data_IF_008790064235
#
_entry.id   IF_008790064235
#
_cell.length_a   1.000
_cell.length_b   1.000
_cell.length_c   1.000
_cell.angle_alpha   90.00
_cell.angle_beta   90.00
_cell.angle_gamma   90.00
#
_symmetry.space_group_name_H-M   'P 1'
#
loop_
_entity.id
_entity.type
_entity.pdbx_description
1 polymer ?
#
# COMPACT_ATOMS: atom_id res chain seq x y z
N UNK A 1 -13.81 -3.86 1.44
CA UNK A 1 -12.91 -5.27 1.88
C UNK A 1 -11.17 -4.66 1.86
N UNK A 2 -10.44 -5.71 2.44
CA UNK A 2 -9.08 -5.08 2.82
C UNK A 2 -7.74 -5.40 1.83
N UNK A 3 -6.86 -4.31 1.33
CA UNK A 3 -5.78 -4.52 0.40
C UNK A 3 -4.70 -4.51 1.48
N UNK A 4 -4.00 -5.37 1.23
CA UNK A 4 -2.37 -5.30 0.90
C UNK A 4 -1.97 -4.77 0.09
N UNK A 5 -0.78 -3.48 0.71
CA UNK A 5 0.09 -2.64 -0.13
C UNK A 5 1.55 -2.91 0.47
N UNK A 6 2.03 -3.72 -0.82
CA UNK A 6 3.76 -3.51 -0.41
C UNK A 6 3.75 -2.37 -1.44
N UNK A 7 5.57 -1.14 -0.24
CA UNK A 7 5.56 0.00 -1.44
C UNK A 7 7.13 -0.11 -0.66
N UNK A 8 8.29 0.87 -1.55
CA UNK A 8 9.40 0.61 -1.49
C UNK A 8 9.19 2.19 -0.74
N UNK A 9 9.78 2.76 0.74
CA UNK A 9 10.79 3.83 0.99
C UNK A 9 11.65 4.41 1.19
N UNK A 10 11.81 5.00 0.34
CA UNK A 10 13.80 5.22 0.24
C UNK A 10 14.50 3.96 0.16
N UNK A 11 14.95 2.52 0.87
CA UNK A 11 15.65 1.54 1.00
C UNK A 11 15.04 0.70 1.82
N UNK A 12 14.08 0.72 1.78
CA UNK A 12 13.21 0.09 3.03
C UNK A 12 11.80 -0.58 2.07
N UNK A 13 11.73 -1.68 2.53
CA UNK A 13 10.59 -2.23 1.74
C UNK A 13 9.41 -2.27 3.09
N UNK A 14 8.10 -1.57 2.59
CA UNK A 14 7.45 -1.48 3.74
C UNK A 14 5.63 -2.05 3.34
N UNK A 15 4.81 -2.69 4.10
CA UNK A 15 3.56 -3.03 3.83
C UNK A 15 2.98 -2.45 4.94
N UNK A 16 1.57 -2.23 4.45
CA UNK A 16 0.07 -1.24 4.77
C UNK A 16 -1.01 -2.32 4.66
N UNK A 17 -1.75 -2.22 5.10
CA UNK A 17 -3.27 -2.49 4.47
C UNK A 17 -4.34 -1.21 4.71
N UNK A 18 -5.09 -1.15 3.54
CA UNK A 18 -5.70 0.20 4.04
C UNK A 18 -7.57 -1.07 3.41
N UNK A 19 -8.48 -0.14 3.80
CA UNK A 19 -10.03 -0.64 3.36
C UNK A 19 -10.55 -0.11 2.39
N UNK A 20 -10.50 -0.59 1.02
CA UNK A 20 -11.04 -0.15 -0.24
C UNK A 20 -12.42 -0.77 -0.56
N UNK A 21 -12.69 -0.79 -1.98
CA UNK A 21 -13.62 -1.64 -2.32
C UNK A 21 -13.30 -2.19 -3.87
N UNK A 22 -12.05 -1.68 -4.53
CA UNK A 22 -10.85 -2.10 -5.15
C UNK A 22 -9.51 -1.78 -5.06
N UNK A 23 -8.72 -2.56 -5.61
CA UNK A 23 -7.50 -2.39 -5.86
C UNK A 23 -7.12 -0.94 -6.22
N UNK A 24 -7.99 -0.34 -7.38
CA UNK A 24 -7.18 1.01 -7.47
C UNK A 24 -7.69 1.55 -6.65
N UNK A 25 -8.96 1.93 -5.87
CA UNK A 25 -9.36 2.31 -4.68
C UNK A 25 -8.50 2.35 -3.53
N UNK A 26 -7.84 1.24 -3.31
CA UNK A 26 -7.06 1.20 -2.63
C UNK A 26 -5.51 1.98 -2.67
N UNK A 27 -5.03 1.76 -3.93
CA UNK A 27 -3.87 2.71 -4.66
C UNK A 27 -4.11 4.04 -4.24
N UNK A 28 -5.04 4.87 -4.82
CA UNK A 28 -5.51 5.90 -4.49
C UNK A 28 -5.60 6.81 -3.05
N UNK A 29 -5.99 5.83 -2.15
CA UNK A 29 -6.28 5.92 -0.31
C UNK A 29 -4.65 5.96 -0.24
N UNK A 30 -3.72 4.96 -0.65
CA UNK A 30 -2.74 5.00 -0.10
C UNK A 30 -1.71 6.27 -0.36
N UNK A 31 -2.10 6.74 -1.82
CA UNK A 31 -1.57 7.61 -2.02
C UNK A 31 -1.63 8.69 -1.37
N UNK A 32 -3.01 9.25 -1.33
CA UNK A 32 -3.43 10.21 -0.22
C UNK A 32 -2.88 10.16 1.39
N UNK A 33 -2.79 8.92 1.71
CA UNK A 33 -2.39 8.81 3.23
C UNK A 33 -0.70 9.56 3.16
N UNK A 34 0.05 9.41 2.28
CA UNK A 34 1.58 9.16 2.17
C UNK A 34 1.59 10.72 1.77
N UNK A 35 0.69 11.87 1.21
CA UNK A 35 0.79 12.98 1.00
C UNK A 35 0.37 13.71 2.10
N UNK A 36 -0.27 13.14 2.90
CA UNK A 36 -0.25 13.97 4.07
C UNK A 36 1.10 14.83 4.71
N UNK A 37 0.93 16.02 5.19
CA UNK A 37 2.56 16.64 5.32
C UNK A 37 3.68 16.06 6.16
N UNK A 38 3.47 15.12 6.63
CA UNK A 38 4.67 14.78 7.76
C UNK A 38 5.12 13.92 6.39
N UNK A 39 6.64 14.76 6.10
CA UNK A 39 7.07 14.61 4.80
C UNK A 39 7.96 13.18 5.72
N UNK A 40 8.45 11.67 5.45
CA UNK A 40 9.26 11.17 6.13
C UNK A 40 10.28 11.66 4.73
N UNK A 41 11.58 11.76 5.46
CA UNK A 41 12.59 12.28 4.84
C UNK A 41 13.33 11.42 4.02
N UNK A 42 12.49 10.84 2.76
CA UNK A 42 12.73 9.39 2.51
C UNK A 42 11.84 9.34 1.06
N UNK A 43 12.11 10.27 0.67
CA UNK A 43 11.61 9.93 -0.97
C UNK A 43 9.96 9.70 -1.13
N UNK A 44 9.42 9.79 -2.64
CA UNK A 44 7.85 9.42 -2.32
C UNK A 44 7.95 7.96 -2.39
N UNK A 45 6.51 7.55 -1.47
CA UNK A 45 6.92 5.97 -1.54
C UNK A 45 6.51 5.28 -3.45
N UNK A 46 6.87 4.07 -3.34
CA UNK A 46 6.60 2.98 -4.70
C UNK A 46 6.06 2.24 -4.16
N UNK A 47 4.58 2.47 -4.65
CA UNK A 47 3.75 0.96 -4.58
C UNK A 47 4.40 -0.33 -5.63
N UNK A 48 4.67 -1.09 -4.93
CA UNK A 48 4.80 -2.19 -5.76
C UNK A 48 4.19 -3.68 -6.14
N UNK A 49 3.29 -3.77 -5.04
CA UNK A 49 2.09 -4.67 -5.19
C UNK A 49 0.89 -4.33 -4.87
N UNK A 50 -0.10 -5.05 -5.08
CA UNK A 50 -1.40 -4.69 -4.10
C UNK A 50 -2.20 -5.73 -4.36
N UNK A 51 -2.71 -6.42 -3.48
CA UNK A 51 -3.02 -7.80 -2.94
C UNK A 51 -4.38 -8.05 -2.12
N UNK A 52 -5.50 -8.65 -2.26
CA UNK A 52 -6.32 -8.55 -0.95
C UNK A 52 -5.73 -9.26 0.53
N UNK A 53 -6.28 -8.33 1.40
CA UNK A 53 -5.52 -9.06 2.55
C UNK A 53 -6.13 -10.23 3.22
N UNK A 54 -7.56 -10.33 2.77
CA UNK A 54 -8.23 -11.50 3.04
C UNK A 54 -8.65 -12.95 2.15
N UNK A 55 -8.01 -12.45 1.01
CA UNK A 55 -7.94 -13.72 0.12
C UNK A 55 -6.68 -14.46 0.36
N UNK A 56 -6.74 -15.39 1.14
CA UNK A 56 -5.65 -16.73 1.91
C UNK A 56 -5.20 -16.94 0.15
N UNK A 57 -3.74 -16.87 0.02
CA UNK A 57 -2.95 -17.72 -0.14
C UNK A 57 -3.42 -18.83 -0.72
N UNK A 58 -4.03 -19.31 -1.78
CA UNK A 58 -4.29 -20.34 -2.15
C UNK A 58 -2.63 -21.14 -3.48
N UNK A 59 -1.41 -20.96 -2.15
CA UNK A 59 -0.60 -22.04 -2.68
C UNK A 59 -1.08 -23.23 -2.78
N UNK A 60 -1.20 -23.43 -4.48
CA UNK A 60 -1.13 -24.78 -5.20
C UNK A 60 -0.21 -24.26 -6.16
#
# INVERSE_FOLDING_TARGET
MRYRIRYQQSSQQLMTEIEANSPDEAVVKFQHLQEAPRRPSGGPPRVMSVSMADGGEAWS
#
